data_IF_373501052948
#
_entry.id   IF_373501052948
#
_cell.length_a   1.000
_cell.length_b   1.000
_cell.length_c   1.000
_cell.angle_alpha   90.00
_cell.angle_beta   90.00
_cell.angle_gamma   90.00
#
_symmetry.space_group_name_H-M   'P 1'
#
loop_
_entity.id
_entity.type
_entity.pdbx_description
1 polymer ?
#
# COMPACT_ATOMS: atom_id res chain seq x y z
N UNK A 1 -35.60 22.26 52.15
CA UNK A 1 -34.74 21.27 51.10
C UNK A 1 -33.95 21.99 49.79
N UNK A 2 -32.93 22.18 50.14
CA UNK A 2 -32.28 22.77 48.95
C UNK A 2 -31.50 21.83 48.61
N UNK A 3 -31.52 21.60 47.00
CA UNK A 3 -30.41 21.11 46.16
C UNK A 3 -29.66 21.84 45.27
N UNK A 4 -28.65 21.70 45.96
CA UNK A 4 -27.45 22.24 45.13
C UNK A 4 -26.98 21.69 43.71
N UNK A 5 -27.60 22.06 42.71
CA UNK A 5 -26.50 21.48 41.40
C UNK A 5 -25.38 21.64 41.62
N UNK A 6 -24.64 20.88 41.32
CA UNK A 6 -23.15 20.72 41.29
C UNK A 6 -22.81 20.91 40.15
N UNK A 7 -21.69 21.69 39.72
CA UNK A 7 -21.83 22.30 38.42
C UNK A 7 -20.64 21.59 37.93
N UNK A 8 -20.13 20.54 37.11
CA UNK A 8 -18.48 20.16 37.27
C UNK A 8 -17.70 21.06 36.23
N UNK A 9 -16.81 21.64 37.33
CA UNK A 9 -15.90 22.72 36.47
C UNK A 9 -14.83 21.36 36.42
N UNK A 10 -15.45 20.93 35.03
CA UNK A 10 -14.70 20.22 33.81
C UNK A 10 -13.73 21.70 33.14
N UNK A 11 -12.36 21.86 33.31
CA UNK A 11 -11.84 21.80 32.45
C UNK A 11 -11.34 20.80 31.38
N UNK A 12 -11.91 21.32 30.19
CA UNK A 12 -11.60 20.00 29.08
C UNK A 12 -10.11 20.88 28.68
N UNK A 13 -9.26 19.67 29.23
CA UNK A 13 -8.03 19.38 29.08
C UNK A 13 -7.79 19.25 27.46
N UNK A 14 -7.49 20.68 26.72
CA UNK A 14 -7.20 20.91 25.47
C UNK A 14 -5.53 20.05 25.44
N UNK A 15 -5.59 19.28 24.71
CA UNK A 15 -4.21 18.28 24.55
C UNK A 15 -4.64 16.77 24.31
N UNK A 16 -6.00 16.09 24.29
CA UNK A 16 -5.80 14.57 24.47
C UNK A 16 -6.21 14.15 23.07
N UNK A 17 -6.37 13.98 21.96
CA UNK A 17 -6.41 13.46 21.30
C UNK A 17 -5.72 14.08 19.69
N UNK A 18 -4.72 13.90 19.94
CA UNK A 18 -3.75 14.21 18.56
C UNK A 18 -3.90 13.01 17.64
N UNK A 19 -4.69 13.13 16.71
CA UNK A 19 -4.87 11.94 15.67
C UNK A 19 -3.02 12.68 14.49
N UNK A 20 -2.33 11.78 14.37
CA UNK A 20 -1.14 11.79 13.57
C UNK A 20 -1.88 12.08 12.05
N UNK A 21 -1.30 12.95 11.43
CA UNK A 21 -1.55 13.13 10.31
C UNK A 21 -0.98 12.28 9.59
N UNK A 22 -0.07 11.48 10.09
CA UNK A 22 1.35 10.66 9.03
C UNK A 22 1.16 9.69 10.23
N UNK A 23 1.79 8.76 9.91
CA UNK A 23 1.67 7.45 10.13
C UNK A 23 3.36 6.64 9.38
N UNK A 24 4.20 6.90 10.10
CA UNK A 24 5.58 5.93 9.51
C UNK A 24 5.28 4.50 9.44
N UNK A 25 6.19 3.72 8.40
CA UNK A 25 5.72 2.35 8.15
C UNK A 25 6.24 1.35 9.40
N UNK A 26 5.53 0.68 9.93
CA UNK A 26 5.71 -0.43 10.64
C UNK A 26 7.45 -0.97 10.49
N UNK A 27 7.83 -1.41 11.44
CA UNK A 27 9.01 -2.13 11.02
C UNK A 27 9.24 -3.55 10.58
N UNK A 28 7.92 -4.30 10.70
CA UNK A 28 7.62 -5.43 10.88
C UNK A 28 6.32 -5.66 9.20
N UNK A 29 6.22 -4.64 8.33
CA UNK A 29 5.42 -4.48 7.46
C UNK A 29 5.35 -5.82 6.36
N UNK A 30 6.75 -5.97 6.16
CA UNK A 30 6.90 -6.99 5.18
C UNK A 30 6.92 -8.46 5.62
N UNK A 31 6.86 -8.37 6.83
CA UNK A 31 6.94 -9.84 7.43
C UNK A 31 5.17 -9.94 7.71
N UNK A 32 4.74 -8.78 8.40
CA UNK A 32 3.10 -8.97 7.95
C UNK A 32 2.37 -9.44 6.75
N UNK A 33 2.99 -8.34 5.73
CA UNK A 33 2.24 -8.35 4.43
C UNK A 33 2.84 -10.45 4.04
N UNK A 34 3.73 -10.76 4.09
CA UNK A 34 4.58 -11.85 4.01
C UNK A 34 3.16 -13.08 4.69
N UNK A 35 2.66 -12.73 6.00
CA UNK A 35 1.81 -13.65 6.34
C UNK A 35 0.75 -13.44 5.71
N UNK A 36 -0.01 -12.63 5.25
CA UNK A 36 -0.88 -12.36 4.87
C UNK A 36 -1.47 -12.91 3.34
N UNK A 37 -0.04 -12.80 2.40
CA UNK A 37 -0.29 -13.50 1.27
C UNK A 37 -0.36 -15.16 0.88
N UNK A 38 0.47 -15.57 2.77
CA UNK A 38 0.00 -16.79 2.81
C UNK A 38 -1.13 -17.26 2.96
N UNK A 39 -1.80 -16.32 3.71
CA UNK A 39 -3.54 -17.04 4.59
C UNK A 39 -4.14 -16.79 2.85
N UNK A 40 -3.84 -15.38 2.29
CA UNK A 40 -4.79 -15.58 0.73
C UNK A 40 -4.47 -16.53 0.09
N UNK A 41 -3.40 -17.29 -0.28
CA UNK A 41 -3.04 -18.09 -1.01
C UNK A 41 -3.60 -19.29 -0.36
N UNK A 42 -3.66 -19.40 0.33
CA UNK A 42 -4.59 -20.62 1.21
C UNK A 42 -5.60 -20.88 0.58
N UNK A 43 -6.38 -19.58 1.26
CA UNK A 43 -7.70 -19.26 0.70
C UNK A 43 -8.18 -19.35 -0.76
N UNK A 44 -7.64 -19.17 -1.82
CA UNK A 44 -7.65 -18.66 -2.99
C UNK A 44 -8.54 -19.95 -3.57
N UNK A 45 -9.46 -19.47 -4.59
CA UNK A 45 -10.11 -20.59 -5.01
C UNK A 45 -9.94 -20.23 -6.79
N UNK A 46 -9.63 -19.15 -7.10
CA UNK A 46 -9.55 -18.20 -8.49
C UNK A 46 -8.25 -18.49 -9.22
N UNK A 47 -7.26 -19.40 -8.91
CA UNK A 47 -5.81 -20.23 -9.49
C UNK A 47 -4.90 -18.71 -9.28
N UNK A 48 -4.88 -17.99 -8.07
CA UNK A 48 -4.24 -17.17 -8.01
C UNK A 48 -2.82 -17.09 -6.29
N UNK A 49 -3.41 -18.70 -6.20
CA UNK A 49 -2.50 -19.20 -5.16
C UNK A 49 -1.51 -19.32 -5.29
N UNK A 50 -0.81 -19.69 -6.77
CA UNK A 50 0.87 -19.93 -7.06
C UNK A 50 1.39 -18.46 -7.08
N UNK A 51 0.71 -17.38 -7.32
CA UNK A 51 1.00 -16.05 -7.27
C UNK A 51 1.12 -15.11 -6.29
N UNK A 52 0.24 -15.60 -5.51
CA UNK A 52 -0.46 -15.16 -4.16
C UNK A 52 1.36 -15.60 -2.74
N UNK A 53 1.53 -16.91 -3.33
CA UNK A 53 3.22 -17.45 -2.26
C UNK A 53 4.02 -17.02 -2.77
N UNK A 54 4.52 -16.85 -4.28
CA UNK A 54 5.60 -15.98 -4.55
C UNK A 54 5.57 -15.16 -4.21
N UNK A 55 4.48 -14.10 -3.77
CA UNK A 55 4.76 -12.85 -3.42
C UNK A 55 4.86 -12.70 -1.61
N UNK A 56 4.34 -13.99 -1.09
CA UNK A 56 4.96 -14.26 0.28
C UNK A 56 6.51 -14.31 0.46
N UNK A 57 6.75 -15.24 -0.53
CA UNK A 57 8.31 -15.68 -0.13
C UNK A 57 9.04 -14.31 -0.44
N UNK A 58 8.63 -13.00 -1.96
CA UNK A 58 9.21 -12.03 -1.91
C UNK A 58 9.03 -11.00 -0.56
N UNK A 59 7.69 -10.78 -0.41
CA UNK A 59 7.92 -10.02 1.41
C UNK A 59 8.71 -10.76 2.60
N UNK A 60 8.88 -12.02 3.08
CA UNK A 60 9.77 -13.02 3.82
C UNK A 60 11.31 -11.94 3.37
N UNK A 61 11.71 -12.27 1.86
CA UNK A 61 13.07 -11.36 1.36
C UNK A 61 13.02 -9.59 1.79
N UNK A 62 12.26 -9.35 1.23
CA UNK A 62 12.37 -7.68 1.63
C UNK A 62 12.34 -7.70 2.84
N UNK A 63 12.10 -8.44 4.30
CA UNK A 63 12.09 -8.11 5.49
C UNK A 63 13.21 -8.49 5.54
N UNK A 64 13.95 -9.49 5.51
CA UNK A 64 15.45 -10.06 5.39
C UNK A 64 16.51 -8.73 4.96
N UNK A 65 15.67 -8.02 4.14
CA UNK A 65 16.91 -7.36 3.46
C UNK A 65 16.89 -5.66 4.34
N UNK A 66 15.41 -5.29 4.59
CA UNK A 66 15.34 -4.03 5.55
C UNK A 66 15.87 -4.76 6.79
N UNK A 67 15.86 -5.85 7.50
CA UNK A 67 16.45 -5.54 8.71
C UNK A 67 18.26 -5.60 8.41
N UNK A 68 18.76 -6.55 7.44
CA UNK A 68 19.95 -7.03 7.28
C UNK A 68 20.73 -5.17 7.13
N UNK A 69 20.44 -4.53 5.95
CA UNK A 69 21.20 -3.20 5.62
C UNK A 69 20.55 -1.83 5.98
N UNK A 70 21.76 -1.28 6.14
CA UNK A 70 21.35 0.17 6.54
C UNK A 70 20.90 1.08 5.41
N UNK A 71 19.99 1.68 5.25
CA UNK A 71 19.95 2.69 4.07
C UNK A 71 20.19 4.09 4.56
N UNK A 72 20.93 4.84 4.63
CA UNK A 72 21.35 6.32 5.10
C UNK A 72 20.01 7.38 4.50
N UNK A 73 19.47 7.79 5.38
CA UNK A 73 18.99 8.90 4.90
C UNK A 73 19.04 10.13 3.66
N UNK A 74 18.51 10.54 2.78
CA UNK A 74 19.40 11.04 1.33
C UNK A 74 19.22 12.88 2.08
N UNK A 75 19.11 14.10 1.66
CA UNK A 75 18.71 15.27 2.04
C UNK A 75 17.31 15.62 1.71
N UNK A 76 16.62 15.99 2.78
CA UNK A 76 14.96 15.72 2.43
C UNK A 76 14.32 17.23 1.57
N UNK A 77 14.16 16.93 1.06
CA UNK A 77 13.49 18.28 -0.34
C UNK A 77 12.65 18.94 0.49
N UNK A 78 12.55 20.34 0.33
CA UNK A 78 11.66 21.08 0.49
C UNK A 78 10.10 21.12 -0.49
N UNK A 79 9.22 20.78 -0.38
CA UNK A 79 8.02 20.82 -1.33
C UNK A 79 6.84 19.98 -0.95
N UNK A 80 6.09 19.50 -1.56
CA UNK A 80 4.86 18.94 -1.94
C UNK A 80 5.47 17.53 -1.21
N UNK A 81 6.03 16.79 -1.33
CA UNK A 81 7.13 15.56 -1.07
C UNK A 81 8.67 15.56 -0.54
N UNK A 82 8.52 15.01 0.69
CA UNK A 82 10.13 14.95 1.06
C UNK A 82 11.60 14.03 0.62
N UNK A 83 10.90 12.81 0.30
CA UNK A 83 11.49 11.78 -0.36
C UNK A 83 11.01 11.22 -2.04
N UNK A 84 11.25 12.35 -3.13
CA UNK A 84 9.96 11.88 -3.93
C UNK A 84 10.49 10.90 -5.03
N UNK A 85 9.81 10.08 -5.15
CA UNK A 85 10.49 8.48 -6.02
C UNK A 85 10.99 9.28 -7.51
N UNK A 86 10.46 9.62 -8.27
CA UNK A 86 10.91 10.55 -9.14
C UNK A 86 12.38 11.05 -9.64
N UNK A 87 12.87 11.06 -7.98
CA UNK A 87 14.09 11.92 -8.31
C UNK A 87 15.09 10.81 -8.81
N UNK A 88 15.49 9.99 -7.99
CA UNK A 88 16.66 9.00 -8.90
C UNK A 88 16.54 7.14 -8.59
N UNK A 89 17.25 6.36 -8.70
CA UNK A 89 17.32 5.40 -8.08
C UNK A 89 18.15 5.31 -7.19
N UNK A 90 17.68 4.66 -5.92
CA UNK A 90 18.39 4.64 -4.78
C UNK A 90 19.64 3.46 -4.67
N UNK A 91 20.94 4.26 -4.14
CA UNK A 91 22.15 3.19 -4.06
C UNK A 91 21.89 2.13 -3.61
N UNK A 92 21.02 1.86 -2.46
CA UNK A 92 20.61 0.45 -2.08
C UNK A 92 19.72 -0.26 -3.17
N UNK A 93 19.61 0.04 -3.82
CA UNK A 93 18.44 -0.90 -5.16
C UNK A 93 19.02 -1.75 -5.89
N UNK A 94 20.53 -1.63 -6.13
CA UNK A 94 20.71 -2.86 -6.45
C UNK A 94 21.26 -4.29 -5.52
N UNK A 95 21.73 -3.90 -4.51
CA UNK A 95 21.86 -4.94 -3.23
C UNK A 95 20.82 -5.57 -3.00
N UNK A 96 19.19 -4.64 -2.64
CA UNK A 96 18.37 -5.53 -2.33
C UNK A 96 17.81 -6.11 -3.11
N UNK A 97 17.48 -5.65 -4.67
CA UNK A 97 17.59 -6.29 -5.91
C UNK A 97 17.70 -7.91 -6.07
N UNK A 98 19.48 -7.92 -5.85
CA UNK A 98 20.76 -9.10 -5.37
C UNK A 98 19.64 -9.85 -4.75
N UNK A 99 19.48 -9.99 -3.42
CA UNK A 99 18.45 -10.56 -2.04
C UNK A 99 17.48 -11.13 -2.80
N UNK A 100 16.44 -10.19 -3.01
CA UNK A 100 15.61 -10.96 -3.59
C UNK A 100 15.56 -11.54 -4.29
N UNK A 101 16.35 -11.65 -5.80
CA UNK A 101 16.32 -12.41 -6.71
C UNK A 101 17.05 -13.90 -6.13
N UNK A 102 17.99 -13.55 -5.38
CA UNK A 102 18.48 -15.18 -4.63
C UNK A 102 17.68 -15.69 -4.00
N UNK A 103 16.47 -15.26 -3.10
CA UNK A 103 15.55 -15.62 -2.24
C UNK A 103 14.65 -16.30 -2.90
N UNK A 104 14.44 -15.91 -4.33
CA UNK A 104 13.10 -16.15 -5.07
C UNK A 104 13.95 -17.89 -6.09
N UNK A 105 15.15 -17.91 -6.17
CA UNK A 105 15.79 -19.09 -6.88
C UNK A 105 15.36 -20.51 -5.78
N UNK A 106 15.48 -20.72 -6.96
CA UNK A 106 14.80 -22.26 -6.93
C UNK A 106 13.39 -22.18 -6.14
N UNK A 107 12.32 -21.49 -6.20
CA UNK A 107 11.09 -21.71 -6.62
C UNK A 107 11.10 -22.78 -7.71
N UNK A 108 10.06 -23.59 -7.41
CA UNK A 108 9.41 -24.56 -7.99
C UNK A 108 8.84 -24.30 -9.77
N UNK A 109 8.02 -23.47 -9.98
CA UNK A 109 7.64 -22.51 -10.98
C UNK A 109 8.85 -22.11 -12.11
N UNK A 110 8.77 -22.95 -12.91
CA UNK A 110 9.77 -22.79 -14.25
C UNK A 110 9.72 -21.50 -14.95
N UNK A 111 8.80 -20.31 -15.01
CA UNK A 111 7.97 -19.13 -15.18
C UNK A 111 9.58 -18.14 -14.39
N UNK A 112 9.11 -18.69 -12.90
CA UNK A 112 9.96 -17.69 -11.94
C UNK A 112 10.93 -17.68 -12.39
N UNK A 113 11.77 -19.09 -12.05
CA UNK A 113 12.93 -19.28 -12.45
C UNK A 113 13.91 -18.73 -13.75
N UNK A 114 13.08 -18.41 -14.90
CA UNK A 114 13.60 -18.50 -16.29
C UNK A 114 13.41 -17.03 -15.77
N UNK A 115 12.53 -16.19 -15.46
CA UNK A 115 12.33 -14.39 -15.43
C UNK A 115 13.78 -14.23 -14.52
N UNK A 116 13.67 -15.17 -13.43
CA UNK A 116 15.09 -14.58 -11.84
C UNK A 116 16.00 -14.56 -13.39
N UNK A 117 16.53 -15.31 -13.58
CA UNK A 117 17.95 -16.17 -14.50
C UNK A 117 18.01 -14.88 -15.65
N UNK A 118 17.29 -14.27 -16.12
CA UNK A 118 17.12 -12.95 -17.33
C UNK A 118 17.74 -12.23 -15.89
N UNK A 119 16.87 -11.67 -15.15
CA UNK A 119 17.26 -10.60 -14.53
C UNK A 119 18.76 -10.86 -13.82
N UNK A 120 19.40 -11.71 -13.28
CA UNK A 120 20.52 -12.23 -12.69
C UNK A 120 21.72 -11.48 -13.83
N UNK A 121 20.96 -11.85 -14.88
CA UNK A 121 22.25 -11.35 -15.91
C UNK A 121 22.09 -9.99 -16.66
N UNK A 122 21.37 -9.39 -16.29
CA UNK A 122 21.42 -7.95 -16.18
C UNK A 122 23.22 -7.18 -15.65
N UNK A 123 23.36 -6.60 -16.00
CA UNK A 123 24.42 -5.79 -15.65
C UNK A 123 23.78 -4.49 -15.03
N UNK A 124 24.83 -3.52 -13.46
CA UNK A 124 24.02 -2.92 -12.54
C UNK A 124 23.60 -1.49 -13.71
N UNK A 125 24.25 -1.53 -15.08
CA UNK A 125 23.18 0.02 -15.26
C UNK A 125 22.27 -0.56 -15.53
N UNK A 126 22.02 -1.85 -16.57
CA UNK A 126 20.66 -2.25 -17.29
C UNK A 126 19.41 -2.15 -16.00
N UNK A 127 19.94 -2.81 -15.06
CA UNK A 127 18.82 -3.09 -13.60
C UNK A 127 18.63 -1.47 -12.86
N UNK A 128 19.55 -0.67 -12.92
CA UNK A 128 19.18 0.73 -12.76
C UNK A 128 18.26 1.43 -13.85
N UNK A 129 18.60 1.59 -15.14
CA UNK A 129 17.75 2.04 -15.93
C UNK A 129 16.41 1.13 -15.91
N UNK A 130 16.28 0.05 -15.76
CA UNK A 130 15.16 -0.61 -15.89
C UNK A 130 14.11 -0.28 -14.57
N UNK A 131 14.62 0.17 -13.11
CA UNK A 131 14.22 0.77 -11.86
C UNK A 131 13.62 1.79 -12.36
N UNK A 132 14.41 2.94 -13.05
CA UNK A 132 13.99 3.76 -13.49
C UNK A 132 13.21 4.01 -14.34
N UNK A 133 12.54 3.48 -14.93
CA UNK A 133 11.64 3.22 -16.23
C UNK A 133 10.14 2.94 -15.46
N UNK A 134 10.94 1.82 -14.61
CA UNK A 134 9.63 1.66 -13.83
C UNK A 134 8.82 2.60 -12.30
N UNK A 135 10.23 3.54 -11.98
CA UNK A 135 9.89 4.62 -11.35
C UNK A 135 9.08 5.67 -11.68
N UNK A 136 9.82 5.89 -13.07
CA UNK A 136 8.95 7.06 -14.00
C UNK A 136 7.38 6.36 -14.52
N UNK A 137 7.28 5.40 -14.51
CA UNK A 137 5.82 5.03 -15.26
C UNK A 137 5.89 5.04 -16.38
N UNK A 138 7.32 4.64 -17.05
CA UNK A 138 7.44 4.63 -18.83
C UNK A 138 8.13 2.94 -19.02
N UNK A 139 7.83 1.93 -18.64
CA UNK A 139 7.61 0.94 -18.95
C UNK A 139 6.78 0.81 -20.34
N UNK A 140 8.06 -0.44 -20.62
CA UNK A 140 7.75 -1.31 -21.88
C UNK A 140 7.30 -2.46 -21.78
N UNK A 141 6.42 -3.31 -22.21
CA UNK A 141 5.75 -4.91 -22.48
C UNK A 141 7.10 -5.68 -22.08
N UNK A 142 8.18 -6.22 -21.98
CA UNK A 142 9.31 -6.43 -22.09
C UNK A 142 9.45 -6.44 -20.04
N UNK A 143 8.97 -5.47 -19.70
CA UNK A 143 9.56 -4.80 -18.61
C UNK A 143 8.62 -5.58 -17.39
N UNK A 144 7.55 -5.66 -17.82
CA UNK A 144 6.23 -6.10 -17.20
C UNK A 144 6.38 -7.00 -16.05
N UNK A 145 7.20 -8.22 -16.17
CA UNK A 145 7.57 -9.64 -15.48
C UNK A 145 8.54 -8.98 -14.68
N UNK A 146 9.48 -8.34 -14.90
CA UNK A 146 10.28 -7.31 -14.06
C UNK A 146 9.77 -6.83 -12.89
N UNK A 147 9.06 -5.83 -13.37
CA UNK A 147 8.49 -5.22 -12.17
C UNK A 147 8.40 -5.50 -10.79
N UNK A 148 7.86 -7.07 -10.41
CA UNK A 148 7.67 -7.55 -9.45
C UNK A 148 8.53 -7.44 -8.71
N UNK A 149 9.76 -7.47 -8.80
CA UNK A 149 11.62 -7.99 -8.10
C UNK A 149 11.82 -6.15 -8.00
N UNK A 150 11.38 -5.45 -9.33
CA UNK A 150 12.37 -3.85 -9.04
C UNK A 150 11.21 -3.09 -7.84
N UNK A 151 10.07 -3.16 -8.29
CA UNK A 151 9.00 -2.68 -7.09
C UNK A 151 9.44 -2.90 -6.22
N UNK A 152 9.85 -4.39 -5.67
CA UNK A 152 9.60 -4.86 -4.11
C UNK A 152 11.15 -4.49 -3.59
N UNK A 153 12.22 -4.47 -4.72
CA UNK A 153 13.86 -3.83 -3.91
C UNK A 153 13.38 -2.45 -3.87
N UNK A 154 12.91 -1.52 -4.70
CA UNK A 154 12.58 -0.23 -4.26
C UNK A 154 11.48 0.02 -2.78
N UNK A 155 10.64 -0.61 -2.90
CA UNK A 155 10.02 -0.63 -1.19
C UNK A 155 10.63 -0.65 -0.66
N UNK A 156 11.50 -1.57 -0.08
CA UNK A 156 12.67 -1.94 1.17
C UNK A 156 13.11 -0.64 0.92
N UNK A 157 13.77 0.45 0.41
CA UNK A 157 14.67 1.63 0.38
C UNK A 157 13.91 2.57 0.78
N UNK A 158 12.47 2.92 0.38
CA UNK A 158 11.70 3.61 0.55
C UNK A 158 11.44 3.10 1.70
N UNK A 159 10.95 2.57 2.10
CA UNK A 159 10.56 2.36 3.43
C UNK A 159 11.66 2.41 4.87
N UNK A 160 12.75 2.00 4.51
CA UNK A 160 13.65 2.01 5.42
C UNK A 160 13.54 4.29 5.66
N UNK A 161 13.70 4.64 4.13
CA UNK A 161 13.54 6.06 4.42
C UNK A 161 12.96 6.77 4.93
N UNK A 162 11.79 6.39 5.34
CA UNK A 162 10.39 6.56 5.56
C UNK A 162 10.34 6.37 6.93
N UNK A 163 10.63 5.30 7.14
CA UNK A 163 10.60 4.76 9.00
C UNK A 163 12.16 5.71 10.07
N UNK A 164 12.93 6.13 9.10
CA UNK A 164 13.75 7.60 9.79
C UNK A 164 12.68 9.06 10.10
N UNK A 165 11.52 9.09 9.35
CA UNK A 165 11.09 10.12 9.73
C UNK A 165 10.03 10.11 10.75
N UNK A 166 10.07 10.73 11.13
CA UNK A 166 8.78 11.84 12.04
C UNK A 166 7.90 12.24 11.21
N UNK A 167 6.17 13.08 12.18
CA UNK A 167 5.42 13.48 11.33
C UNK A 167 5.96 14.78 11.37
N UNK A 168 6.90 15.27 12.15
CA UNK A 168 7.67 16.82 11.56
C UNK A 168 7.99 17.05 10.53
N UNK A 169 8.69 15.55 9.89
CA UNK A 169 9.74 16.02 9.00
C UNK A 169 8.86 15.63 7.22
N UNK A 170 7.30 15.43 7.71
CA UNK A 170 6.20 15.27 6.88
C UNK A 170 5.33 16.55 6.23
N UNK A 171 5.07 17.22 5.18
CA UNK A 171 4.61 18.29 4.83
C UNK A 171 3.22 18.06 5.19
N UNK A 172 2.22 18.87 6.01
CA UNK A 172 0.86 18.49 6.29
C UNK A 172 0.11 18.95 5.30
N UNK A 173 -0.64 18.26 4.55
CA UNK A 173 -1.20 19.25 3.83
C UNK A 173 -2.35 19.80 4.69
N UNK A 174 -2.34 21.65 4.09
CA UNK A 174 -3.50 22.49 5.03
C UNK A 174 -5.18 21.72 3.81
N UNK A 175 -5.07 21.03 3.18
CA UNK A 175 -6.40 19.78 2.52
C UNK A 175 -6.14 18.40 2.17
N UNK A 176 -6.25 17.73 3.52
CA UNK A 176 -6.78 16.13 3.95
C UNK A 176 -7.31 15.45 2.56
N UNK A 177 -7.13 16.37 1.53
CA UNK A 177 -7.38 15.66 0.12
C UNK A 177 -6.49 15.02 -0.67
N UNK A 178 -5.47 14.37 -0.01
CA UNK A 178 -4.34 13.75 -1.33
C UNK A 178 -4.65 12.60 -1.47
N UNK A 179 -4.81 11.90 -2.80
CA UNK A 179 -4.31 10.83 -3.07
C UNK A 179 -3.00 10.71 -3.13
N UNK A 180 -1.82 11.40 -3.28
CA UNK A 180 -0.51 11.31 -2.71
C UNK A 180 0.32 11.47 -2.07
N UNK A 181 0.93 10.57 -1.58
CA UNK A 181 2.01 10.18 -0.43
C UNK A 181 2.65 11.55 -0.49
N UNK A 182 2.39 11.98 0.76
CA UNK A 182 3.24 13.02 1.25
C UNK A 182 4.64 12.97 1.88
N UNK A 183 5.11 11.53 1.62
CA UNK A 183 6.51 11.13 2.09
C UNK A 183 7.36 11.10 0.71
N UNK A 184 6.62 10.15 -0.23
CA UNK A 184 6.80 9.99 -1.35
C UNK A 184 6.76 10.39 -2.87
N UNK A 185 5.28 10.58 -3.06
CA UNK A 185 4.47 11.05 -4.01
C UNK A 185 3.48 10.44 -4.77
N UNK A 186 3.81 9.14 -4.45
CA UNK A 186 3.39 7.57 -5.14
C UNK A 186 2.20 7.81 -4.73
N UNK A 187 1.24 7.14 -5.92
CA UNK A 187 -0.56 7.63 -5.27
C UNK A 187 -0.73 6.06 -4.27
N UNK A 188 -1.48 6.50 -3.48
CA UNK A 188 -2.37 5.86 -2.64
C UNK A 188 -2.95 4.27 -3.49
N UNK A 189 -2.35 2.95 -3.12
CA UNK A 189 -3.12 1.79 -3.83
C UNK A 189 -4.67 1.47 -2.94
N UNK A 190 -4.58 1.91 -1.88
CA UNK A 190 -6.07 1.96 -1.08
C UNK A 190 -6.04 2.90 0.77
N UNK A 191 -7.24 2.16 0.90
CA UNK A 191 -7.21 2.99 2.42
C UNK A 191 -7.93 2.39 3.39
N UNK A 192 -7.01 2.21 4.34
CA UNK A 192 -7.54 1.12 5.59
C UNK A 192 -7.98 1.62 6.76
N UNK A 193 -9.27 1.24 7.41
CA UNK A 193 -10.01 1.96 8.86
C UNK A 193 -9.06 0.80 9.81
N UNK A 194 -8.18 1.54 10.70
CA UNK A 194 -7.50 1.07 11.21
C UNK A 194 -8.30 0.49 13.25
N UNK A 195 -7.65 -0.48 13.66
CA UNK A 195 -8.54 -0.66 14.86
C UNK A 195 -7.19 -0.49 16.34
N UNK A 196 -6.09 0.00 15.97
CA UNK A 196 -5.43 0.58 16.94
C UNK A 196 -6.24 1.35 18.16
N UNK A 197 -5.75 1.12 19.37
CA UNK A 197 -6.38 1.37 20.71
C UNK A 197 -6.84 3.08 20.19
N UNK A 198 -5.66 3.77 19.59
CA UNK A 198 -5.36 4.99 19.77
C UNK A 198 -6.34 5.85 18.53
N UNK A 199 -6.07 5.16 17.04
CA UNK A 199 -6.42 4.98 16.09
C UNK A 199 -7.60 4.32 15.11
N UNK A 200 -8.40 4.03 16.38
CA UNK A 200 -9.79 2.75 16.09
C UNK A 200 -10.84 3.89 15.63
N UNK A 201 -11.10 3.75 13.84
CA UNK A 201 -12.11 4.12 12.96
C UNK A 201 -11.67 5.04 12.23
N UNK A 202 -10.03 5.53 12.32
CA UNK A 202 -10.14 6.33 11.41
C UNK A 202 -8.94 5.73 10.42
N UNK A 203 -9.55 6.60 9.41
CA UNK A 203 -8.97 5.90 7.87
C UNK A 203 -7.79 6.67 7.61
N UNK A 204 -6.86 5.94 6.69
CA UNK A 204 -5.14 6.22 6.77
C UNK A 204 -5.38 5.51 5.03
N UNK A 205 -4.82 6.45 4.26
CA UNK A 205 -4.75 6.14 2.73
C UNK A 205 -3.07 5.14 2.93
N UNK A 206 -2.88 4.39 2.32
CA UNK A 206 -1.87 3.56 2.11
C UNK A 206 -0.83 3.70 1.06
N UNK A 207 0.07 4.23 1.36
CA UNK A 207 1.62 4.37 0.04
C UNK A 207 1.85 2.84 -0.39
N UNK A 208 1.83 2.27 -1.67
CA UNK A 208 2.32 1.17 -2.24
C UNK A 208 4.10 1.12 -2.23
N UNK A 209 4.39 2.27 -1.94
CA UNK A 209 6.19 2.54 -2.39
C UNK A 209 6.85 2.24 -0.44
N UNK A 210 6.36 3.92 -0.18
CA UNK A 210 7.57 3.91 1.24
C UNK A 210 6.40 2.92 2.30
N UNK A 211 5.12 2.52 2.16
CA UNK A 211 4.42 1.76 3.21
C UNK A 211 4.08 2.82 3.84
N UNK A 212 4.07 4.53 4.51
CA UNK A 212 3.86 5.29 4.96
C UNK A 212 2.26 5.04 4.91
N UNK A 213 1.63 5.73 5.97
CA UNK A 213 -0.20 5.86 5.75
C UNK A 213 -0.54 7.43 6.13
N UNK A 214 -1.24 7.86 5.65
CA UNK A 214 -1.51 9.45 6.04
C UNK A 214 -3.24 9.47 6.24
N UNK A 215 -3.84 10.29 7.46
CA UNK A 215 -4.96 10.30 7.60
C UNK A 215 -5.91 11.23 6.23
N UNK A 216 -6.96 10.62 6.21
CA UNK A 216 -8.03 10.87 5.15
C UNK A 216 -9.14 11.14 5.63
N UNK A 217 -10.20 11.90 5.53
CA UNK A 217 -11.57 11.95 5.98
C UNK A 217 -12.34 11.02 5.25
N UNK A 218 -13.29 10.63 6.32
CA UNK A 218 -13.95 8.89 5.63
C UNK A 218 -15.20 9.06 4.70
N UNK A 219 -15.65 10.42 4.69
CA UNK A 219 -17.16 11.30 4.54
C UNK A 219 -16.78 11.77 2.30
N UNK A 220 -15.49 11.75 2.18
CA UNK A 220 -14.57 12.65 1.31
C UNK A 220 -14.30 12.04 -0.43
N UNK A 221 -14.52 12.00 -1.40
CA UNK A 221 -13.74 11.47 -2.29
C UNK A 221 -12.49 12.42 -2.14
N UNK A 222 -10.95 11.60 -2.01
CA UNK A 222 -9.41 11.87 -1.95
C UNK A 222 -9.12 12.34 -3.16
N UNK A 223 -9.79 12.09 -4.51
CA UNK A 223 -9.93 12.49 -5.84
C UNK A 223 -10.30 13.49 -6.23
N UNK A 224 -11.42 14.04 -6.26
CA UNK A 224 -12.18 15.29 -6.12
C UNK A 224 -12.56 16.36 -5.27
N UNK A 225 -12.57 15.90 -4.00
CA UNK A 225 -12.98 16.46 -2.53
C UNK A 225 -14.53 16.50 -2.74
N UNK A 226 -15.27 15.88 -3.57
CA UNK A 226 -16.71 15.95 -3.73
C UNK A 226 -17.13 14.79 -1.78
N UNK A 227 -18.13 15.91 -0.86
CA UNK A 227 -18.55 15.24 -0.20
C UNK A 227 -19.82 14.11 -0.19
N UNK A 228 -20.88 14.43 -1.33
CA UNK A 228 -22.05 14.39 -1.24
C UNK A 228 -22.20 12.77 -2.59
N UNK A 229 -21.25 12.99 -3.26
CA UNK A 229 -21.46 11.59 -4.28
C UNK A 229 -20.78 10.00 -3.37
N UNK A 230 -19.99 10.16 -2.60
CA UNK A 230 -19.42 8.75 -2.15
C UNK A 230 -20.29 7.74 -1.71
N UNK A 231 -19.89 6.65 -2.22
CA UNK A 231 -20.42 5.50 -2.20
C UNK A 231 -19.80 4.31 -1.58
N UNK A 232 -20.19 3.43 -0.43
CA UNK A 232 -19.44 2.65 -0.44
C UNK A 232 -20.26 1.02 -0.88
N UNK A 233 -19.22 0.09 -1.62
CA UNK A 233 -20.06 -0.89 -2.70
C UNK A 233 -19.12 -2.07 -1.73
N UNK A 234 -19.60 -3.17 -2.59
CA UNK A 234 -19.25 -4.35 -1.63
C UNK A 234 -19.76 -5.48 -2.66
N UNK A 235 -18.78 -6.82 -2.36
CA UNK A 235 -19.12 -8.12 -3.15
C UNK A 235 -20.68 -8.70 -1.92
N UNK A 236 -21.52 -8.67 -2.16
CA UNK A 236 -22.54 -9.58 -1.61
C UNK A 236 -22.40 -11.13 -1.77
N UNK A 237 -22.16 -11.73 -0.75
CA UNK A 237 -22.30 -13.10 -0.13
C UNK A 237 -23.19 -14.05 -1.08
N UNK A 238 -24.68 -13.58 -1.18
CA UNK A 238 -25.42 -13.99 -1.96
C UNK A 238 -25.32 -14.08 -3.41
N UNK A 239 -24.54 -13.15 -3.92
CA UNK A 239 -24.44 -12.71 -5.20
C UNK A 239 -22.81 -13.95 -5.82
N UNK A 240 -21.78 -14.39 -5.14
CA UNK A 240 -20.88 -15.18 -5.01
C UNK A 240 -21.12 -16.14 -4.37
N UNK A 241 -21.52 -17.55 -4.29
CA UNK A 241 -21.24 -18.64 -3.47
C UNK A 241 -19.74 -19.23 -3.20
N UNK A 242 -19.02 -19.04 -1.62
CA UNK A 242 -18.09 -19.41 -0.99
C UNK A 242 -17.20 -18.13 -1.59
N UNK A 243 -17.43 -16.91 -1.40
CA UNK A 243 -16.92 -15.45 -1.45
C UNK A 243 -15.79 -15.80 -0.38
N UNK A 244 -14.44 -15.69 -0.95
CA UNK A 244 -13.20 -16.21 -0.31
C UNK A 244 -13.08 -14.42 1.06
N UNK A 245 -12.68 -15.31 2.57
CA UNK A 245 -12.73 -14.00 3.32
C UNK A 245 -12.39 -13.04 3.43
N UNK A 246 -11.27 -12.32 2.76
CA UNK A 246 -10.67 -10.93 2.02
C UNK A 246 -11.54 -10.34 1.65
N UNK A 247 -13.04 -10.60 0.91
CA UNK A 247 -14.16 -10.09 0.46
C UNK A 247 -15.02 -9.35 1.88
N UNK A 248 -14.95 -9.59 3.23
CA UNK A 248 -15.59 -9.31 4.42
C UNK A 248 -14.91 -8.00 4.77
N UNK A 249 -13.31 -7.59 4.87
CA UNK A 249 -12.91 -6.39 4.74
C UNK A 249 -12.85 -5.16 3.90
N UNK A 250 -13.12 -5.93 2.41
CA UNK A 250 -12.79 -4.98 1.24
C UNK A 250 -14.01 -4.39 0.78
N UNK A 251 -13.77 -2.90 0.46
CA UNK A 251 -14.96 -2.43 0.21
C UNK A 251 -14.45 -1.26 -0.82
N UNK A 252 -15.07 -1.18 -2.06
CA UNK A 252 -15.07 -0.12 -2.98
C UNK A 252 -15.97 1.60 -2.24
N UNK A 253 -14.60 2.29 -2.54
CA UNK A 253 -15.56 3.82 -2.22
C UNK A 253 -15.30 4.58 -3.50
N UNK A 254 -16.54 4.52 -4.05
CA UNK A 254 -16.70 5.27 -5.23
C UNK A 254 -17.30 6.55 -5.34
N UNK A 255 -17.33 7.35 -6.30
CA UNK A 255 -17.64 8.89 -6.26
C UNK A 255 -18.06 8.95 -7.58
N UNK A 256 -19.66 8.86 -7.76
CA UNK A 256 -20.67 9.89 -8.47
C UNK A 256 -20.12 10.95 -9.31
N UNK A 257 -19.70 11.83 -8.82
CA UNK A 257 -18.79 13.57 -8.95
C UNK A 257 -17.65 13.00 -9.60
N UNK A 258 -16.98 12.54 -9.58
CA UNK A 258 -15.74 11.84 -10.63
C UNK A 258 -15.69 10.92 -10.98
N UNK A 259 -16.30 9.93 -10.56
CA UNK A 259 -16.35 8.49 -11.82
C UNK A 259 -15.29 7.24 -11.32
N UNK A 260 -14.77 8.05 -10.48
CA UNK A 260 -13.49 6.94 -9.82
C UNK A 260 -14.00 6.07 -8.24
N UNK A 261 -13.02 5.46 -7.95
CA UNK A 261 -13.23 4.39 -6.86
C UNK A 261 -11.87 4.33 -6.89
N UNK A 262 -11.88 3.64 -5.24
CA UNK A 262 -10.63 3.24 -4.58
C UNK A 262 -10.87 2.38 -3.22
N UNK A 263 -10.11 1.01 -3.23
CA UNK A 263 -10.31 0.43 -2.43
C UNK A 263 -9.98 0.92 -0.95
N UNK A 264 -11.06 0.66 0.00
CA UNK A 264 -10.83 0.55 1.64
C UNK A 264 -11.02 -1.02 2.27
N UNK A 265 -10.36 -1.10 3.53
CA UNK A 265 -10.03 -2.52 3.97
C UNK A 265 -10.33 -2.20 5.26
N UNK A 266 -10.73 -3.41 5.96
CA UNK A 266 -11.55 -2.81 7.31
C UNK A 266 -11.05 -3.67 8.22
N UNK A 267 -10.20 -3.28 9.26
CA UNK A 267 -9.07 -4.25 10.09
C UNK A 267 -10.02 -4.58 11.26
N UNK A 268 -11.33 -3.67 11.39
CA UNK A 268 -12.93 -4.49 12.17
C UNK A 268 -13.25 -5.83 11.96
N UNK A 269 -13.26 -6.04 10.52
CA UNK A 269 -13.72 -7.17 9.60
C UNK A 269 -12.20 -8.48 9.68
N UNK A 270 -11.53 -7.75 9.47
CA UNK A 270 -9.61 -8.29 9.06
C UNK A 270 -8.97 -7.98 9.80
N UNK A 271 -8.42 -8.19 10.86
CA UNK A 271 -7.71 -7.71 11.39
C UNK A 271 -5.99 -6.82 10.95
N UNK A 272 -6.02 -8.05 10.26
CA UNK A 272 -4.54 -8.13 9.47
C UNK A 272 -4.46 -7.55 7.60
N UNK A 273 -6.02 -7.37 7.44
CA UNK A 273 -5.58 -6.57 5.91
C UNK A 273 -5.06 -5.84 5.56
N UNK A 274 -3.82 -5.84 4.39
CA UNK A 274 -3.15 -4.87 4.43
C UNK A 274 -3.28 -4.69 2.91
N UNK A 275 -3.59 -3.38 2.28
CA UNK A 275 -3.83 -2.57 1.76
C UNK A 275 -3.36 -3.68 0.14
N UNK A 276 -2.32 -3.82 0.07
CA UNK A 276 -0.81 -4.28 -0.86
C UNK A 276 -1.74 -5.51 -1.34
N UNK A 277 -1.76 -6.71 -0.18
CA UNK A 277 -1.94 -8.00 -0.45
C UNK A 277 -3.37 -8.05 -0.39
N UNK A 278 -4.44 -7.67 0.12
CA UNK A 278 -6.33 -8.01 -0.14
C UNK A 278 -6.61 -7.81 -1.36
N UNK A 279 -5.56 -6.49 -1.85
CA UNK A 279 -6.18 -5.66 -3.16
C UNK A 279 -6.07 -7.23 -4.57
N UNK A 280 -5.31 -7.73 -4.01
CA UNK A 280 -5.00 -8.81 -5.26
C UNK A 280 -5.53 -10.02 -5.41
N UNK A 281 -6.43 -10.17 -3.86
CA UNK A 281 -7.25 -11.00 -3.41
C UNK A 281 -8.91 -10.71 -3.79
N UNK A 282 -8.89 -9.66 -4.58
CA UNK A 282 -10.64 -9.26 -4.09
C UNK A 282 -10.47 -8.12 -5.52
N UNK A 283 -10.07 -8.99 -6.60
CA UNK A 283 -9.95 -8.50 -8.21
C UNK A 283 -11.59 -8.63 -8.51
N UNK A 284 -12.21 -9.33 -8.13
CA UNK A 284 -13.52 -9.58 -8.25
C UNK A 284 -14.62 -7.91 -8.21
N UNK A 285 -14.26 -7.32 -7.20
CA UNK A 285 -14.64 -6.64 -6.59
C UNK A 285 -14.41 -5.37 -7.84
N UNK A 286 -12.97 -5.00 -8.01
CA UNK A 286 -12.42 -4.17 -9.08
C UNK A 286 -12.99 -4.91 -10.80
N UNK A 287 -13.90 -5.72 -11.07
CA UNK A 287 -14.53 -6.11 -11.91
C UNK A 287 -15.78 -5.78 -11.59
N UNK A 288 -16.36 -6.19 -10.61
CA UNK A 288 -17.90 -5.24 -10.81
C UNK A 288 -18.46 -4.22 -11.03
N UNK A 289 -16.66 -2.81 -10.14
CA UNK A 289 -17.11 -1.80 -9.95
C UNK A 289 -17.33 -0.98 -11.56
N UNK A 290 -15.98 -1.58 -11.95
CA UNK A 290 -15.47 -1.14 -13.62
C UNK A 290 -16.59 -1.12 -14.23
N UNK A 291 -17.11 -2.45 -13.99
CA UNK A 291 -18.50 -2.81 -14.92
C UNK A 291 -19.64 -1.69 -14.64
N UNK A 292 -19.84 -1.46 -13.34
CA UNK A 292 -20.73 -0.19 -12.91
C UNK A 292 -20.41 1.64 -13.45
N UNK A 293 -19.00 1.21 -14.60
CA UNK A 293 -18.74 2.47 -14.96
C UNK A 293 -18.14 3.47 -14.05
N UNK A 294 -17.23 2.94 -13.34
CA UNK A 294 -16.14 3.63 -12.36
C UNK A 294 -14.60 3.33 -12.46
N UNK A 295 -13.90 3.89 -12.48
CA UNK A 295 -12.32 4.05 -13.11
C UNK A 295 -11.50 3.55 -11.79
N UNK A 296 -10.37 2.80 -11.86
CA UNK A 296 -9.59 2.76 -10.62
C UNK A 296 -9.29 3.77 -10.59
N UNK A 297 -9.01 4.40 -8.88
CA UNK A 297 -7.95 5.14 -8.43
C UNK A 297 -6.95 4.24 -8.11
N UNK A 298 -5.35 4.70 -8.17
CA UNK A 298 -4.04 4.13 -7.63
C UNK A 298 -4.03 2.81 -7.91
N UNK A 299 -2.84 2.48 -8.31
CA UNK A 299 -1.78 1.02 -8.56
C UNK A 299 -1.15 0.42 -7.66
N UNK A 300 -1.24 -0.78 -8.00
CA UNK A 300 -0.79 -1.95 -6.81
C UNK A 300 0.53 -2.33 -7.57
N UNK A 301 1.80 -1.93 -7.05
CA UNK A 301 2.54 -2.86 -7.48
C UNK A 301 3.03 -4.41 -8.13
N UNK A 302 1.91 -5.13 -7.30
CA UNK A 302 2.09 -6.04 -7.86
C UNK A 302 1.00 -6.56 -8.59
N UNK A 303 -0.01 -5.65 -8.96
CA UNK A 303 -0.80 -6.09 -10.25
C UNK A 303 -0.55 -6.08 -11.62
N UNK A 304 -0.45 -7.10 -12.10
CA UNK A 304 0.27 -7.75 -13.65
C UNK A 304 -0.68 -7.58 -14.56
N UNK A 305 -1.68 -6.44 -14.40
CA UNK A 305 -3.00 -6.27 -15.40
C UNK A 305 -2.66 -5.58 -15.80
N UNK A 306 -2.63 -5.64 -17.59
CA UNK A 306 -2.55 -4.61 -18.53
C UNK A 306 -3.35 -3.36 -18.42
N UNK A 307 -3.15 -2.01 -18.27
CA UNK A 307 -3.90 -1.22 -18.83
C UNK A 307 -4.06 -0.74 -19.93
#
# INVERSE_FOLDING_TARGET
MNTRSARPDGKIQKGLFHTPFWLAPEKDIFASRAVRFKELAQEDSSGWSGYLSLLSVICEAQQAAFNRHTFPLPPLYRGQTVLPAAAEVPDGFLTVFTDLLNATDGQTNAAVTAETAKLKALTAAEATALARRILTQQTEPPDRTAEIWVQAALQVVWTAWAAQLSEDDVPTAENSDRIFCPCCGTEAVGSVILIRSDLTGFRYMHCPLCNSRWNALRAKCPTCGDAGGMRLQQVEEKSVPHLAPAYSAAHAESCESCHTYRKLYRQDKQQYADPVADDLATLGLDIAVGEAGYERGGANPFLLIGT
#
